data_IF_423657833662
#
_entry.id   IF_423657833662
#
_cell.length_a   1.000
_cell.length_b   1.000
_cell.length_c   1.000
_cell.angle_alpha   90.00
_cell.angle_beta   90.00
_cell.angle_gamma   90.00
#
_symmetry.space_group_name_H-M   'P 1'
#
loop_
_entity.id
_entity.type
_entity.pdbx_description
1 polymer ?
#
# COMPACT_ATOMS: atom_id res chain seq x y z
N UNK A 1 16.28 -21.15 7.14
CA UNK A 1 15.71 -19.74 6.80
C UNK A 1 14.62 -19.55 7.17
N UNK A 2 13.45 -19.00 7.17
CA UNK A 2 12.44 -18.79 7.60
C UNK A 2 11.49 -18.53 6.29
N UNK A 3 10.71 -18.38 5.73
CA UNK A 3 9.98 -18.13 4.79
C UNK A 3 9.33 -17.31 5.49
N UNK A 4 9.05 -15.51 4.98
CA UNK A 4 8.95 -14.69 5.31
C UNK A 4 8.27 -13.67 4.37
N UNK A 5 6.93 -13.04 4.50
CA UNK A 5 5.48 -12.10 3.95
C UNK A 5 5.40 -10.92 4.67
N UNK A 6 5.69 -9.98 3.88
CA UNK A 6 4.98 -8.98 4.70
C UNK A 6 3.62 -8.93 4.32
N UNK A 7 2.66 -8.68 5.33
CA UNK A 7 0.85 -8.30 4.50
C UNK A 7 0.86 -7.06 5.12
N UNK A 8 0.17 -5.92 4.68
CA UNK A 8 -0.28 -4.62 5.06
C UNK A 8 -1.58 -4.53 4.94
N UNK A 9 -2.42 -4.92 5.74
CA UNK A 9 -3.85 -4.46 5.83
C UNK A 9 -4.20 -3.04 5.84
N UNK A 10 -5.60 -2.60 5.15
CA UNK A 10 -5.94 -1.12 5.28
C UNK A 10 -7.59 -1.32 5.58
N UNK A 11 -7.51 -0.51 6.75
CA UNK A 11 -8.63 -0.57 7.96
C UNK A 11 -9.52 0.88 7.94
N UNK A 12 -10.84 0.85 7.71
CA UNK A 12 -11.75 1.93 7.21
C UNK A 12 -11.48 2.16 8.50
N UNK A 13 -11.21 2.71 9.30
CA UNK A 13 -11.09 3.28 11.21
C UNK A 13 -9.76 3.56 11.23
N UNK A 14 -10.10 4.83 11.65
CA UNK A 14 -8.78 5.87 11.95
C UNK A 14 -9.19 6.53 13.55
N UNK A 15 -10.30 6.93 14.28
CA UNK A 15 -10.46 7.12 15.03
C UNK A 15 -11.25 6.69 16.69
N UNK A 16 -11.27 5.28 16.12
CA UNK A 16 -12.04 4.29 17.66
C UNK A 16 -10.77 3.57 17.79
N UNK A 17 -10.31 4.16 18.97
CA UNK A 17 -8.85 3.78 19.68
C UNK A 17 -9.78 1.99 19.52
N UNK A 18 -10.96 1.31 20.63
CA UNK A 18 -11.43 0.37 21.05
C UNK A 18 -11.42 -0.40 19.58
N UNK A 19 -11.66 -0.04 18.54
CA UNK A 19 -11.70 -0.67 17.56
C UNK A 19 -10.36 -0.55 16.82
N UNK A 20 -9.52 -0.33 16.88
CA UNK A 20 -7.74 -0.21 16.49
C UNK A 20 -7.25 -1.10 17.19
N UNK A 21 -7.30 -1.08 18.70
CA UNK A 21 -6.55 -1.77 19.80
C UNK A 21 -7.39 -3.67 19.66
N UNK A 22 -8.85 -3.64 19.27
CA UNK A 22 -8.88 -4.64 19.22
C UNK A 22 -8.29 -5.32 17.45
N UNK A 23 -8.21 -4.52 16.23
CA UNK A 23 -7.59 -5.23 15.45
C UNK A 23 -6.23 -5.69 16.11
N UNK A 24 -5.36 -5.10 16.77
CA UNK A 24 -3.92 -4.87 17.06
C UNK A 24 -3.83 -5.90 18.04
N UNK A 25 -4.83 -6.37 18.93
CA UNK A 25 -4.76 -7.56 19.61
C UNK A 25 -4.65 -8.72 18.62
N UNK A 26 -6.13 -8.69 17.97
CA UNK A 26 -5.99 -9.91 17.31
C UNK A 26 -5.17 -10.21 16.15
N UNK A 27 -4.07 -9.09 15.33
CA UNK A 27 -3.13 -8.89 14.67
C UNK A 27 -1.75 -10.29 15.76
N UNK A 28 -1.82 -9.59 16.39
CA UNK A 28 -0.59 -9.82 17.69
C UNK A 28 -0.80 -11.39 18.79
N UNK A 29 -2.24 -11.54 18.29
CA UNK A 29 -2.36 -13.41 18.82
C UNK A 29 -1.96 -14.18 17.89
N UNK A 30 -1.89 -13.64 16.73
CA UNK A 30 -1.42 -15.04 15.67
C UNK A 30 0.08 -15.77 15.85
N UNK A 31 -0.06 -17.21 16.19
CA UNK A 31 1.38 -17.11 16.62
C UNK A 31 2.24 -17.39 15.13
N UNK A 32 3.67 -16.81 15.32
CA UNK A 32 4.68 -17.06 13.88
C UNK A 32 4.16 -15.49 13.29
N UNK A 33 3.54 -14.60 14.12
CA UNK A 33 3.41 -13.26 13.05
C UNK A 33 3.65 -12.55 14.01
N UNK A 34 4.89 -11.19 13.64
CA UNK A 34 4.88 -10.18 14.22
C UNK A 34 4.42 -8.64 13.44
N UNK A 35 3.24 -8.01 14.46
CA UNK A 35 3.10 -7.06 13.91
C UNK A 35 4.15 -5.56 13.91
N UNK A 36 4.90 -5.43 13.04
CA UNK A 36 5.72 -4.39 12.79
C UNK A 36 5.28 -2.81 13.16
N UNK A 37 4.52 -2.59 12.58
CA UNK A 37 4.22 -1.06 12.69
C UNK A 37 2.57 -0.88 13.03
N UNK A 38 1.85 -0.06 12.96
CA UNK A 38 0.63 0.58 13.19
C UNK A 38 0.45 1.98 12.86
N UNK A 39 -0.18 2.20 11.77
CA UNK A 39 -0.41 3.95 12.13
C UNK A 39 -1.49 4.17 11.72
N UNK A 40 -2.22 4.88 12.01
CA UNK A 40 -3.80 5.67 12.19
C UNK A 40 -4.12 7.04 11.79
N UNK A 41 -4.85 7.36 11.15
CA UNK A 41 -5.21 9.11 10.31
C UNK A 41 -6.71 9.39 10.60
N UNK A 42 -6.72 10.11 11.38
CA UNK A 42 -8.25 10.69 12.09
C UNK A 42 -9.11 11.10 10.84
N UNK A 43 -8.26 12.05 10.03
CA UNK A 43 -8.54 12.81 8.82
C UNK A 43 -8.79 11.72 8.14
N UNK A 44 -8.21 10.83 7.20
CA UNK A 44 -8.22 9.83 6.35
C UNK A 44 -9.37 8.96 6.65
N UNK A 45 -9.58 8.61 8.03
CA UNK A 45 -10.19 7.59 9.01
C UNK A 45 -10.01 6.19 8.92
N UNK A 46 -9.04 5.90 8.75
CA UNK A 46 -7.77 4.92 8.14
C UNK A 46 -6.89 4.58 8.65
N UNK A 47 -6.72 2.85 8.97
CA UNK A 47 -5.27 2.83 9.82
C UNK A 47 -4.76 1.83 8.88
N UNK A 48 -3.41 1.27 8.71
CA UNK A 48 -2.48 0.85 8.32
C UNK A 48 -1.81 0.00 9.30
N UNK A 49 -2.13 -1.42 8.79
CA UNK A 49 -1.27 -2.00 9.97
C UNK A 49 0.26 -3.01 8.59
N UNK A 50 1.50 -2.95 9.33
CA UNK A 50 2.33 -3.67 8.72
C UNK A 50 2.56 -4.77 9.44
N UNK A 51 2.35 -6.56 9.05
CA UNK A 51 2.90 -7.57 9.58
C UNK A 51 4.07 -8.33 9.33
N UNK A 52 4.83 -9.40 9.52
CA UNK A 52 5.61 -10.36 8.66
C UNK A 52 5.26 -11.65 9.52
N UNK A 53 5.74 -12.43 9.05
CA UNK A 53 5.63 -13.87 9.46
C UNK A 53 5.41 -15.09 8.28
N UNK A 54 5.68 -16.62 8.50
CA UNK A 54 5.53 -17.35 7.74
C UNK A 54 4.26 -17.17 6.95
N UNK A 55 4.46 -17.83 5.95
CA UNK A 55 3.08 -17.59 4.15
C UNK A 55 1.90 -18.36 5.60
N UNK A 56 1.33 -18.91 6.27
CA UNK A 56 0.45 -19.78 6.47
C UNK A 56 0.09 -18.55 8.29
N UNK A 57 1.03 -18.26 8.93
CA UNK A 57 0.49 -17.22 9.81
C UNK A 57 0.14 -15.97 9.20
N UNK A 58 0.74 -15.65 8.36
CA UNK A 58 0.37 -14.03 7.82
C UNK A 58 -1.31 -14.56 6.92
N UNK A 59 -1.25 -15.83 6.39
CA UNK A 59 -2.42 -15.78 6.10
C UNK A 59 -3.97 -15.91 6.61
N UNK A 60 -3.08 -16.80 8.12
CA UNK A 60 -4.24 -16.70 9.46
C UNK A 60 -4.37 -15.26 10.04
N UNK A 61 -3.61 -14.52 10.08
CA UNK A 61 -3.73 -13.30 10.26
C UNK A 61 -4.64 -12.31 9.67
N UNK A 62 -4.06 -12.21 8.13
CA UNK A 62 -5.18 -11.42 7.22
C UNK A 62 -6.45 -12.05 7.43
N UNK A 63 -7.28 -13.34 7.34
CA UNK A 63 -7.98 -13.50 7.26
C UNK A 63 -9.17 -13.34 8.96
N UNK A 64 -7.98 -13.45 9.97
CA UNK A 64 -8.96 -12.87 11.62
C UNK A 64 -8.95 -11.26 11.39
N UNK A 65 -8.56 -10.56 10.99
CA UNK A 65 -8.50 -8.77 10.47
C UNK A 65 -9.27 -8.68 9.72
N UNK A 66 -9.62 -9.32 8.95
CA UNK A 66 -10.73 -9.29 7.97
C UNK A 66 -12.42 -9.62 8.74
N UNK A 67 -12.38 -10.61 9.30
CA UNK A 67 -13.43 -10.92 10.26
C UNK A 67 -13.76 -10.00 11.55
N UNK A 68 -12.84 -9.63 12.13
CA UNK A 68 -12.32 -8.43 13.22
C UNK A 68 -13.04 -7.10 12.76
N UNK A 69 -12.54 -6.82 11.75
CA UNK A 69 -13.13 -5.93 10.86
C UNK A 69 -14.64 -5.45 10.49
N UNK A 70 -14.63 -6.66 10.26
CA UNK A 70 -16.55 -6.95 9.30
C UNK A 70 -17.29 -7.02 11.01
N UNK A 71 -16.91 -7.17 11.94
CA UNK A 71 -17.28 -7.06 13.23
C UNK A 71 -17.72 -5.97 13.70
N UNK A 72 -16.67 -4.89 13.52
CA UNK A 72 -16.19 -3.87 14.27
C UNK A 72 -16.47 -2.34 12.94
N UNK A 73 -16.68 -2.42 11.98
CA UNK A 73 -16.97 -1.66 11.18
C UNK A 73 -17.80 -1.75 10.18
N UNK A 74 -18.56 -0.62 10.87
CA UNK A 74 -19.89 -0.30 9.67
C UNK A 74 -19.38 0.58 8.70
N UNK A 75 -20.01 0.37 7.25
CA UNK A 75 -19.35 1.26 6.08
C UNK A 75 -20.23 2.40 5.95
N UNK A 76 -21.76 1.77 6.64
CA UNK A 76 -22.79 2.48 6.18
C UNK A 76 -22.83 4.25 7.38
N UNK A 77 -21.92 3.50 7.95
CA UNK A 77 -21.80 4.96 9.34
C UNK A 77 -20.22 6.23 9.02
N UNK A 78 -19.50 5.25 8.02
CA UNK A 78 -18.51 5.43 8.08
C UNK A 78 -18.01 6.76 6.93
N UNK A 79 -17.11 7.77 7.39
CA UNK A 79 -17.00 9.01 6.12
C UNK A 79 -15.26 9.24 6.74
N UNK A 80 -14.39 9.29 5.72
CA UNK A 80 -13.22 9.70 5.48
C UNK A 80 -12.67 10.00 4.24
N UNK A 81 -11.38 11.50 4.45
CA UNK A 81 -10.92 11.95 3.20
C UNK A 81 -10.59 10.64 1.93
N UNK A 82 -9.92 9.54 2.88
CA UNK A 82 -9.58 8.50 2.14
C UNK A 82 -10.24 7.76 1.16
N UNK A 83 -10.37 7.87 -0.11
CA UNK A 83 -11.11 6.25 -0.68
C UNK A 83 -11.39 4.78 0.12
N UNK A 84 -12.34 4.41 -0.08
CA UNK A 84 -12.08 3.29 0.51
C UNK A 84 -13.91 2.72 0.26
N UNK A 85 -13.79 1.20 0.20
CA UNK A 85 -14.57 0.03 -0.35
C UNK A 85 -15.03 -1.00 0.66
N UNK A 86 -14.39 -1.40 1.42
CA UNK A 86 -13.94 -1.96 2.30
C UNK A 86 -13.67 -1.75 4.00
N UNK A 87 -14.43 -2.75 4.83
CA UNK A 87 -14.18 -2.61 5.74
C UNK A 87 -12.87 -2.31 6.46
N UNK A 88 -11.92 -3.93 5.87
CA UNK A 88 -10.52 -3.48 5.29
C UNK A 88 -11.09 -3.84 3.51
N UNK A 89 -10.32 -2.61 3.26
CA UNK A 89 -10.09 -1.81 2.21
C UNK A 89 -9.07 -2.68 1.30
N UNK A 90 -7.68 -2.64 1.46
CA UNK A 90 -6.94 -4.01 0.61
C UNK A 90 -6.55 -4.69 1.79
N UNK A 91 -5.69 -5.82 1.11
CA UNK A 91 -4.92 -6.90 1.80
C UNK A 91 -3.81 -7.20 1.03
N UNK A 92 -2.68 -6.23 0.79
CA UNK A 92 -1.46 -7.01 0.22
C UNK A 92 -0.66 -7.54 0.46
N UNK A 93 -0.20 -8.82 -0.09
CA UNK A 93 0.78 -10.07 0.52
C UNK A 93 2.46 -9.50 -0.85
N UNK A 94 3.36 -9.09 0.38
CA UNK A 94 4.62 -9.03 -0.55
C UNK A 94 5.81 -10.33 0.00
N UNK A 95 6.51 -10.58 -1.05
CA UNK A 95 7.49 -11.35 -0.73
C UNK A 95 8.90 -10.75 -0.13
N UNK A 96 9.27 -11.39 1.27
CA UNK A 96 10.31 -10.68 1.85
C UNK A 96 11.29 -11.47 1.40
N UNK A 97 11.50 -13.10 2.31
CA UNK A 97 12.87 -13.63 2.45
C UNK A 97 11.91 -15.04 2.20
N UNK A 98 12.97 -15.58 0.98
CA UNK A 98 12.80 -17.36 0.81
C UNK A 98 11.32 -17.38 0.00
N UNK A 99 10.92 -16.21 -0.16
CA UNK A 99 9.28 -16.22 -0.73
C UNK A 99 9.50 -15.62 -2.19
N UNK A 100 8.86 -16.00 -2.97
CA UNK A 100 8.03 -15.76 -4.54
C UNK A 100 7.20 -15.50 -4.90
N UNK A 101 7.05 -14.10 -5.18
CA UNK A 101 5.85 -13.81 -5.85
C UNK A 101 4.51 -14.81 -6.01
N UNK A 102 4.79 -16.12 -6.98
CA UNK A 102 4.07 -17.23 -7.33
C UNK A 102 3.10 -17.14 -5.78
N UNK A 103 4.33 -17.78 -4.70
CA UNK A 103 3.66 -17.78 -3.42
C UNK A 103 2.73 -17.10 -2.76
N UNK A 104 3.24 -15.46 -3.15
CA UNK A 104 2.23 -14.79 -2.60
C UNK A 104 1.01 -14.48 -3.08
N UNK A 105 0.75 -14.76 -4.51
CA UNK A 105 -0.38 -14.77 -5.37
C UNK A 105 -0.95 -16.01 -5.01
N UNK A 106 -0.47 -17.12 -4.63
CA UNK A 106 -1.41 -18.54 -4.25
C UNK A 106 -1.93 -17.77 -2.58
N UNK A 107 -1.14 -17.53 -1.91
CA UNK A 107 -1.90 -17.11 -0.70
C UNK A 107 -3.17 -16.34 -0.85
N UNK A 108 -2.73 -15.35 -1.23
CA UNK A 108 -3.66 -14.10 -2.07
C UNK A 108 -4.78 -14.95 -2.02
N UNK A 109 -5.12 -15.76 -2.89
CA UNK A 109 -5.95 -16.44 -3.41
C UNK A 109 -6.98 -17.51 -2.65
N UNK A 110 -6.00 -17.87 -1.82
CA UNK A 110 -6.47 -18.64 -0.62
C UNK A 110 -6.86 -17.89 0.41
N UNK A 111 -6.60 -16.78 1.11
CA UNK A 111 -7.44 -16.07 1.84
C UNK A 111 -8.65 -15.44 1.16
N UNK A 112 -8.80 -15.46 0.07
CA UNK A 112 -9.67 -14.48 -0.98
C UNK A 112 -10.75 -15.51 -0.99
N UNK A 113 -10.89 -16.85 -1.59
CA UNK A 113 -11.54 -17.87 -1.18
C UNK A 113 -12.25 -17.72 0.60
N UNK A 114 -11.53 -17.80 1.15
CA UNK A 114 -12.17 -18.16 2.63
C UNK A 114 -12.33 -16.71 3.38
N UNK A 115 -11.90 -15.61 2.68
CA UNK A 115 -12.83 -14.12 3.20
C UNK A 115 -14.45 -14.28 2.61
N UNK A 116 -14.36 -14.52 1.57
CA UNK A 116 -15.48 -15.22 0.93
C UNK A 116 -16.73 -16.00 1.26
N UNK A 117 -16.27 -17.08 1.25
CA UNK A 117 -17.19 -18.46 1.94
C UNK A 117 -17.45 -18.34 3.35
N UNK A 118 -16.41 -17.71 4.48
CA UNK A 118 -16.73 -17.60 5.53
C UNK A 118 -17.30 -16.67 5.70
N UNK A 119 -17.07 -14.88 5.50
CA UNK A 119 -17.27 -14.07 5.77
C UNK A 119 -18.77 -13.30 4.73
N UNK A 120 -18.81 -14.17 3.22
CA UNK A 120 -19.62 -13.15 2.46
C UNK A 120 -19.31 -12.14 2.02
N UNK A 121 -18.06 -11.71 2.24
CA UNK A 121 -17.31 -10.38 1.58
C UNK A 121 -17.20 -10.72 0.07
N UNK A 122 -17.37 -10.01 -0.61
CA UNK A 122 -16.70 -9.91 -2.22
C UNK A 122 -15.56 -9.77 -2.11
N UNK A 123 -14.57 -10.29 -3.21
CA UNK A 123 -13.41 -10.25 -3.17
C UNK A 123 -13.23 -9.40 -4.71
N UNK A 124 -12.35 -8.69 -4.55
CA UNK A 124 -11.15 -8.40 -6.09
C UNK A 124 -9.88 -8.86 -5.91
N UNK A 125 -9.17 -9.63 -6.39
CA UNK A 125 -8.13 -9.62 -6.97
C UNK A 125 -7.33 -8.62 -7.51
N UNK A 126 -6.34 -8.04 -7.48
CA UNK A 126 -5.49 -6.82 -7.65
C UNK A 126 -3.83 -7.35 -7.31
N UNK A 127 -3.62 -6.08 -8.44
CA UNK A 127 -1.76 -6.75 -8.55
C UNK A 127 -1.43 -7.64 -9.53
N UNK A 128 -0.52 -8.00 -8.79
CA UNK A 128 0.01 -9.40 -9.31
C UNK A 128 -0.87 -10.69 -9.43
N UNK A 129 -1.79 -10.22 -8.44
CA UNK A 129 -2.97 -11.53 -8.15
C UNK A 129 -4.05 -11.21 -8.90
N UNK A 130 -4.42 -10.07 -10.31
CA UNK A 130 -5.36 -9.85 -10.60
C UNK A 130 -6.01 -10.51 -11.95
N UNK A 131 -7.37 -10.96 -11.98
CA UNK A 131 -7.81 -11.85 -13.15
C UNK A 131 -7.70 -10.96 -14.10
N UNK A 132 -7.77 -9.41 -14.15
CA UNK A 132 -7.96 -9.18 -15.33
C UNK A 132 -7.62 -7.87 -15.28
N UNK A 133 -6.68 -7.15 -16.67
CA UNK A 133 -6.02 -6.55 -16.17
C UNK A 133 -6.51 -5.01 -15.58
N UNK A 134 -7.69 -4.64 -15.62
CA UNK A 134 -8.58 -3.64 -15.24
C UNK A 134 -8.20 -3.75 -13.71
N UNK A 135 -8.40 -4.93 -12.97
CA UNK A 135 -8.17 -4.92 -11.38
C UNK A 135 -6.90 -4.91 -11.51
N UNK A 136 -5.63 -4.61 -12.31
CA UNK A 136 -4.41 -4.37 -11.50
C UNK A 136 -3.97 -3.19 -10.71
N UNK A 137 -4.59 -1.91 -11.25
CA UNK A 137 -5.12 -0.75 -10.78
C UNK A 137 -6.13 -0.87 -9.66
N UNK A 138 -5.68 -0.41 -8.16
CA UNK A 138 -6.65 -0.24 -7.00
C UNK A 138 -7.38 0.81 -7.13
N UNK A 139 -7.04 1.84 -7.39
CA UNK A 139 -7.90 2.92 -7.73
C UNK A 139 -9.07 3.15 -8.71
N UNK A 140 -8.68 2.14 -9.57
CA UNK A 140 -9.92 1.47 -10.80
C UNK A 140 -11.17 0.67 -10.41
N UNK A 141 -10.66 -0.24 -9.10
CA UNK A 141 -11.00 -0.99 -8.36
C UNK A 141 -11.95 -0.45 -6.92
N UNK A 142 -11.39 0.28 -6.69
CA UNK A 142 -11.65 1.80 -5.54
C UNK A 142 -12.73 2.77 -6.44
N UNK A 143 -12.74 2.92 -7.38
CA UNK A 143 -13.30 3.84 -7.97
C UNK A 143 -14.80 3.73 -8.21
N UNK A 144 -15.52 4.88 -7.71
CA UNK A 144 -17.00 5.14 -6.43
C UNK A 144 -16.87 4.99 -5.29
N UNK A 145 -15.84 4.51 -4.41
CA UNK A 145 -15.87 3.88 -2.99
C UNK A 145 -17.31 2.95 -2.85
N UNK A 146 -17.19 3.05 -1.45
CA UNK A 146 -18.31 1.61 -1.19
C UNK A 146 -19.60 2.46 -1.34
N UNK A 147 -20.08 3.37 -1.39
CA UNK A 147 -21.59 3.90 -1.89
C UNK A 147 -22.08 3.58 -3.59
N UNK A 148 -20.68 3.87 -4.62
CA UNK A 148 -20.94 3.97 -5.60
C UNK A 148 -20.89 2.04 -6.34
N UNK A 149 -20.04 1.30 -5.23
CA UNK A 149 -19.90 -0.36 -5.71
C UNK A 149 -21.11 -0.94 -6.08
N UNK A 150 -22.49 -0.84 -5.18
CA UNK A 150 -23.67 -1.21 -5.65
C UNK A 150 -23.85 -1.39 -7.46
N UNK A 151 -23.89 0.01 -7.52
CA UNK A 151 -23.82 0.26 -9.22
C UNK A 151 -23.01 -0.16 -10.41
N UNK A 152 -21.88 -0.03 -9.64
CA UNK A 152 -20.28 -0.47 -10.20
C UNK A 152 -20.56 -2.46 -10.61
N UNK A 153 -21.37 -3.00 -9.35
CA UNK A 153 -21.27 -4.41 -9.69
C UNK A 153 -22.24 -4.57 -10.68
N UNK A 154 -22.81 -4.37 -11.16
CA UNK A 154 -23.90 -4.36 -12.33
C UNK A 154 -22.78 -4.87 -13.68
N UNK A 155 -22.29 -3.96 -13.81
CA UNK A 155 -21.11 -4.10 -15.11
C UNK A 155 -20.50 -5.60 -14.37
N UNK A 156 -20.43 -6.11 -16.07
CA UNK A 156 -20.32 -7.85 -15.85
C UNK A 156 -18.63 -7.56 -15.70
N UNK A 157 -18.21 -6.60 -16.02
CA UNK A 157 -16.57 -6.17 -15.93
C UNK A 157 -15.88 -6.60 -14.72
N UNK A 158 -17.02 -5.75 -13.75
CA UNK A 158 -16.55 -5.75 -12.44
C UNK A 158 -17.12 -6.70 -11.35
N UNK A 159 -17.77 -7.88 -11.66
CA UNK A 159 -18.05 -8.55 -11.18
C UNK A 159 -16.67 -9.29 -10.16
N UNK A 160 -16.93 -9.66 -8.94
CA UNK A 160 -15.83 -10.01 -8.42
C UNK A 160 -15.50 -11.54 -8.27
N UNK A 161 -14.13 -11.50 -7.87
CA UNK A 161 -13.20 -12.63 -8.19
C UNK A 161 -13.56 -14.04 -7.38
N UNK A 162 -14.45 -13.48 -6.54
CA UNK A 162 -15.22 -14.11 -5.43
C UNK A 162 -16.08 -13.67 -4.71
N UNK A 163 -17.31 -14.27 -4.76
CA UNK A 163 -18.80 -13.83 -4.36
C UNK A 163 -19.37 -13.53 -5.14
N UNK A 164 -20.64 -13.14 -4.79
CA UNK A 164 -21.94 -12.39 -5.54
C UNK A 164 -21.41 -11.16 -6.07
N UNK A 165 -22.63 -10.52 -7.49
CA UNK A 165 -22.12 -9.31 -7.55
C UNK A 165 -22.94 -8.35 -6.52
N UNK A 166 -22.81 -8.26 -5.20
CA UNK A 166 -23.57 -7.32 -4.54
C UNK A 166 -22.73 -6.98 -3.06
N UNK A 167 -22.51 -6.03 -2.81
CA UNK A 167 -22.08 -5.69 -1.79
C UNK A 167 -21.91 -6.58 -0.42
N UNK A 168 -21.05 -6.65 0.64
CA UNK A 168 -21.32 -6.74 1.92
C UNK A 168 -22.55 -5.59 2.65
N UNK A 169 -23.76 -6.14 3.34
CA UNK A 169 -24.57 -4.68 3.86
C UNK A 169 -23.25 -3.46 4.45
N UNK A 170 -22.20 -4.26 5.53
CA UNK A 170 -21.52 -2.87 6.29
C UNK A 170 -20.24 -3.20 6.05
N UNK A 171 -19.89 -4.69 5.56
CA UNK A 171 -18.00 -4.18 5.37
C UNK A 171 -18.00 -4.11 4.20
N UNK A 172 -18.76 -4.05 3.03
CA UNK A 172 -18.70 -3.31 1.32
C UNK A 172 -17.76 -4.84 0.80
N UNK A 173 -16.63 -4.70 0.50
CA UNK A 173 -16.27 -5.23 -0.93
C UNK A 173 -14.54 -4.97 -0.38
N UNK A 174 -13.67 -6.11 -0.30
CA UNK A 174 -12.05 -6.20 -0.27
C UNK A 174 -11.09 -6.33 -1.35
N UNK A 175 -10.20 -5.76 -1.49
CA UNK A 175 -8.93 -6.29 -2.50
C UNK A 175 -7.65 -6.59 -2.01
N UNK A 176 -8.02 -7.97 -2.53
CA UNK A 176 -6.66 -8.79 -1.91
C UNK A 176 -5.32 -9.18 -2.96
N UNK A 177 -4.47 -8.86 -2.79
CA UNK A 177 -3.41 -9.78 -3.56
C UNK A 177 -1.60 -9.45 -3.52
N UNK A 178 -1.11 -9.79 -4.27
CA UNK A 178 0.22 -9.68 -4.05
C UNK A 178 0.94 -8.67 -4.96
N UNK A 179 1.76 -8.30 -4.43
CA UNK A 179 2.44 -6.84 -5.09
C UNK A 179 4.18 -6.89 -4.51
N UNK A 180 5.05 -5.98 -5.33
CA UNK A 180 5.94 -5.93 -5.11
C UNK A 180 5.96 -4.66 -4.06
N UNK A 181 7.32 -4.77 -3.01
CA UNK A 181 7.61 -3.93 -1.75
C UNK A 181 7.42 -2.49 -2.48
N UNK A 182 6.35 -1.47 -1.59
CA UNK A 182 6.04 -0.25 -1.94
C UNK A 182 6.31 0.94 -1.43
N UNK A 183 7.96 1.96 -1.66
CA UNK A 183 8.01 2.87 -1.05
C UNK A 183 7.44 4.33 -1.10
N UNK A 184 6.57 4.12 0.24
CA UNK A 184 5.68 5.81 0.24
C UNK A 184 6.87 6.99 0.74
N UNK A 185 7.26 7.74 -0.25
CA UNK A 185 8.28 8.69 -0.84
C UNK A 185 7.69 9.99 -0.91
N UNK A 186 7.85 10.80 -0.02
CA UNK A 186 7.33 12.21 -0.64
C UNK A 186 8.47 13.40 -0.62
N UNK A 187 8.84 13.84 -1.35
CA UNK A 187 9.35 15.49 -1.73
C UNK A 187 8.98 16.17 -1.15
N UNK A 188 9.68 17.20 -0.25
CA UNK A 188 9.39 18.90 -0.32
C UNK A 188 10.07 19.69 -0.93
N UNK A 189 8.82 20.36 -1.34
CA UNK A 189 9.39 21.57 -2.06
C UNK A 189 9.42 23.26 -1.11
N UNK A 190 10.38 24.51 -1.48
CA UNK A 190 10.61 25.17 -1.33
C UNK A 190 9.39 26.09 -1.37
N UNK A 191 8.06 25.81 -1.35
CA UNK A 191 7.46 26.75 -2.30
C UNK A 191 5.84 25.90 -1.27
N UNK A 192 4.81 26.90 -1.24
CA UNK A 192 3.63 26.68 -1.18
C UNK A 192 2.88 26.42 -2.52
N UNK A 193 3.30 26.91 -3.71
CA UNK A 193 2.25 26.75 -5.02
C UNK A 193 2.38 25.20 -5.37
N UNK A 194 1.17 24.26 -5.27
CA UNK A 194 0.80 23.09 -5.21
C UNK A 194 0.45 22.80 -6.44
N UNK A 195 0.47 23.69 -7.40
CA UNK A 195 0.51 23.54 -9.09
C UNK A 195 1.92 23.44 -9.54
N UNK A 196 3.02 24.09 -8.93
CA UNK A 196 3.85 23.46 -9.37
C UNK A 196 4.29 21.63 -8.80
N UNK A 197 4.05 21.41 -7.73
CA UNK A 197 4.15 20.07 -7.30
C UNK A 197 3.20 18.90 -8.27
N UNK A 198 1.90 19.27 -8.76
CA UNK A 198 1.20 18.82 -9.12
C UNK A 198 1.85 18.77 -10.68
N UNK A 199 2.38 19.74 -11.41
CA UNK A 199 2.89 19.70 -12.51
C UNK A 199 4.34 18.55 -12.47
N UNK A 200 5.54 18.62 -11.68
CA UNK A 200 6.17 17.80 -11.67
C UNK A 200 5.79 16.59 -10.94
N UNK A 201 4.58 16.17 -10.45
CA UNK A 201 3.96 14.51 -9.73
C UNK A 201 3.39 14.29 -11.59
N UNK A 202 2.96 15.02 -12.20
CA UNK A 202 2.44 14.24 -13.68
C UNK A 202 3.42 13.87 -14.50
N UNK A 203 5.03 14.76 -14.47
CA UNK A 203 6.20 14.30 -15.24
C UNK A 203 6.63 13.21 -15.03
N UNK A 204 6.58 12.79 -13.71
CA UNK A 204 7.24 11.80 -12.94
C UNK A 204 6.63 10.10 -12.82
N UNK A 205 5.11 10.61 -12.92
CA UNK A 205 3.92 9.41 -12.72
C UNK A 205 3.98 8.34 -14.31
N UNK A 206 3.98 7.01 -14.02
CA UNK A 206 4.06 6.20 -15.18
C UNK A 206 2.58 6.97 -15.99
N UNK A 207 1.42 6.92 -15.24
CA UNK A 207 -0.10 6.82 -16.09
C UNK A 207 -0.19 8.57 -16.80
N UNK A 208 1.25 9.30 -17.00
CA UNK A 208 1.15 10.37 -17.62
C UNK A 208 2.35 10.38 -18.82
N UNK A 209 3.05 9.23 -18.79
CA UNK A 209 4.00 8.63 -19.33
C UNK A 209 5.82 8.74 -19.16
N UNK A 210 5.46 8.91 -17.71
CA UNK A 210 7.12 9.32 -16.89
C UNK A 210 7.72 7.91 -16.39
N UNK A 211 7.83 7.57 -15.43
CA UNK A 211 8.68 6.67 -14.63
C UNK A 211 7.89 5.64 -14.85
N UNK A 212 8.38 4.13 -15.34
CA UNK A 212 7.48 2.93 -14.81
C UNK A 212 7.81 3.02 -13.30
N UNK A 213 6.44 2.07 -12.59
CA UNK A 213 6.28 1.96 -11.22
C UNK A 213 6.46 3.26 -10.50
N UNK A 214 6.24 4.54 -10.86
CA UNK A 214 5.74 5.33 -10.38
C UNK A 214 4.16 5.81 -10.15
N UNK A 215 4.15 6.65 -8.91
CA UNK A 215 2.78 6.87 -9.21
C UNK A 215 2.52 8.02 -8.15
N UNK A 216 2.62 9.31 -8.42
CA UNK A 216 2.60 10.58 -7.56
C UNK A 216 1.48 11.72 -7.82
N UNK A 217 1.00 12.28 -6.68
CA UNK A 217 0.43 13.63 -7.24
C UNK A 217 1.09 14.81 -6.04
N UNK A 218 0.77 16.00 -6.54
CA UNK A 218 0.95 17.28 -5.78
C UNK A 218 0.14 17.48 -4.70
N UNK A 219 0.47 17.45 -3.82
CA UNK A 219 0.09 17.58 -2.30
C UNK A 219 0.22 18.92 -1.64
N UNK A 220 -0.75 19.46 -0.69
CA UNK A 220 0.04 20.63 0.41
C UNK A 220 -0.19 20.23 1.55
N UNK A 221 1.20 20.98 2.27
CA UNK A 221 1.31 20.35 3.71
C UNK A 221 1.00 21.56 4.21
N UNK A 222 -0.38 21.66 4.95
CA UNK A 222 -1.05 23.62 5.60
C UNK A 222 0.00 23.78 6.76
N UNK A 223 0.17 22.78 7.91
CA UNK A 223 0.41 23.07 8.72
C UNK A 223 2.26 23.81 8.58
N UNK A 224 2.68 23.33 7.28
CA UNK A 224 4.09 23.62 6.92
C UNK A 224 3.91 24.98 5.94
N UNK A 225 2.72 25.33 5.33
CA UNK A 225 2.53 25.94 4.11
C UNK A 225 3.77 25.58 2.93
N UNK A 226 4.01 24.44 2.57
CA UNK A 226 4.89 23.55 1.75
C UNK A 226 4.13 22.56 0.67
N UNK A 227 4.16 23.05 -0.85
CA UNK A 227 3.99 21.78 -1.39
C UNK A 227 4.88 20.84 -1.27
N UNK A 228 4.48 19.61 -1.46
CA UNK A 228 5.07 18.47 -1.66
C UNK A 228 4.62 17.49 -2.74
N UNK A 229 5.73 17.15 -3.35
CA UNK A 229 5.25 15.73 -4.43
C UNK A 229 5.22 14.16 -3.49
N UNK A 230 3.98 13.69 -3.20
CA UNK A 230 3.99 12.97 -2.49
C UNK A 230 4.20 11.65 -3.81
N UNK A 231 4.84 10.52 -3.50
CA UNK A 231 5.13 9.67 -4.33
C UNK A 231 5.04 8.13 -4.26
N UNK A 232 4.43 7.43 -4.46
CA UNK A 232 4.19 5.65 -4.26
C UNK A 232 5.41 5.04 -5.11
N UNK A 233 6.17 4.48 -4.84
CA UNK A 233 7.53 3.64 -5.56
C UNK A 233 6.89 2.60 -5.76
N UNK A 234 5.97 2.05 -6.50
CA UNK A 234 5.19 0.28 -6.64
C UNK A 234 6.55 -0.81 -6.97
N UNK A 235 7.84 -0.16 -7.35
CA UNK A 235 8.67 -1.01 -7.20
C UNK A 235 10.32 -0.45 -7.40
N UNK A 236 10.22 -0.17 -6.09
CA UNK A 236 11.88 0.24 -5.78
C UNK A 236 13.29 0.21 -6.90
N UNK A 237 13.37 -1.23 -7.02
CA UNK A 237 14.02 -2.12 -7.52
C UNK A 237 14.38 -2.12 -9.19
N UNK A 238 13.01 -2.21 -9.75
CA UNK A 238 13.34 -1.63 -11.46
C UNK A 238 13.63 -0.03 -11.30
N UNK A 239 12.88 1.06 -10.36
CA UNK A 239 13.23 2.37 -10.49
C UNK A 239 13.21 2.92 -8.78
N UNK A 240 14.38 3.28 -8.66
CA UNK A 240 15.18 3.48 -7.38
C UNK A 240 14.89 4.78 -6.83
N UNK A 241 14.87 5.29 -5.89
CA UNK A 241 14.41 6.47 -5.13
C UNK A 241 15.68 7.69 -5.37
N UNK A 242 16.46 7.34 -5.29
CA UNK A 242 17.93 8.55 -6.18
C UNK A 242 17.35 8.62 -7.51
N UNK A 243 16.84 7.92 -8.71
CA UNK A 243 16.46 8.51 -9.86
C UNK A 243 15.05 9.21 -10.00
N UNK A 244 14.49 8.88 -8.69
CA UNK A 244 13.14 9.35 -8.86
C UNK A 244 13.36 11.01 -8.13
N UNK A 245 14.54 10.89 -7.28
CA UNK A 245 14.62 12.33 -6.38
C UNK A 245 15.51 13.31 -7.68
N UNK A 246 16.26 13.21 -8.15
CA UNK A 246 17.18 13.57 -8.89
C UNK A 246 16.07 14.51 -10.13
N UNK A 247 15.27 13.13 -10.82
CA UNK A 247 14.47 13.59 -11.82
C UNK A 247 13.31 15.30 -11.11
N UNK A 248 13.21 15.06 -9.49
CA UNK A 248 12.30 15.88 -9.30
C UNK A 248 13.11 16.78 -8.69
N UNK A 249 14.38 16.64 -8.53
CA UNK A 249 15.13 17.91 -8.68
C UNK A 249 15.75 18.35 -9.21
N UNK A 250 15.73 18.11 -10.67
CA UNK A 250 15.91 18.93 -12.09
C UNK A 250 14.42 19.53 -12.31
N UNK A 251 13.57 19.13 -12.21
CA UNK A 251 12.07 19.67 -12.97
C UNK A 251 12.21 20.71 -11.56
N UNK A 252 11.85 20.81 -10.38
CA UNK A 252 11.55 22.19 -9.41
C UNK A 252 12.67 23.01 -9.54
N UNK A 253 13.94 23.06 -10.08
CA UNK A 253 15.17 23.56 -9.97
C UNK A 253 14.70 24.49 -11.60
N UNK A 254 13.77 23.97 -12.87
CA UNK A 254 12.94 24.57 -13.59
C UNK A 254 12.11 25.81 -13.21
N UNK A 255 11.21 25.71 -11.98
CA UNK A 255 10.75 26.54 -11.44
C UNK A 255 11.21 27.47 -10.49
N UNK A 256 12.85 27.13 -10.53
CA UNK A 256 13.45 28.49 -9.68
C UNK A 256 12.96 27.61 -7.75
N UNK A 257 12.53 26.66 -7.75
CA UNK A 257 11.92 26.18 -6.41
C UNK A 257 13.32 25.20 -6.23
N UNK A 258 13.43 24.69 -5.00
CA UNK A 258 14.53 23.74 -4.21
C UNK A 258 13.80 22.52 -3.37
N UNK A 259 14.18 21.57 -3.73
CA UNK A 259 13.87 20.52 -2.40
C UNK A 259 14.70 20.80 -1.27
N UNK A 260 13.96 20.94 -0.23
CA UNK A 260 14.08 21.23 1.08
C UNK A 260 14.23 19.94 1.86
N UNK A 261 13.39 19.00 1.81
CA UNK A 261 13.62 17.71 2.32
C UNK A 261 12.68 16.70 1.62
N UNK A 262 12.87 15.67 2.65
CA UNK A 262 12.12 13.95 1.80
C UNK A 262 11.80 13.15 3.36
N UNK A 263 10.50 12.60 3.13
CA UNK A 263 9.87 12.24 3.70
C UNK A 263 9.83 10.51 3.31
N UNK A 264 9.59 9.43 3.87
CA UNK A 264 9.27 8.12 4.07
C UNK A 264 8.21 8.41 4.83
N UNK A 265 6.83 7.55 4.55
CA UNK A 265 6.08 7.45 5.17
C UNK A 265 5.91 5.58 5.47
N UNK A 266 5.98 5.49 6.74
CA UNK A 266 5.61 3.84 7.26
C UNK A 266 7.39 3.46 7.16
N UNK A 267 7.17 2.24 7.10
CA UNK A 267 8.23 1.15 7.44
C UNK A 267 8.76 1.30 5.23
N UNK A 268 10.31 1.11 5.12
CA UNK A 268 10.64 1.21 3.90
C UNK A 268 11.49 -0.10 3.75
N UNK A 269 11.80 -0.88 2.87
CA UNK A 269 12.95 -2.20 2.54
C UNK A 269 14.22 -1.22 3.00
N UNK A 270 15.00 -1.61 3.64
CA UNK A 270 16.79 -1.30 3.71
C UNK A 270 17.35 -1.30 2.29
N UNK A 271 17.16 -1.72 1.35
CA UNK A 271 17.94 -1.91 0.26
C UNK A 271 17.51 -0.69 -0.79
N UNK A 272 16.26 -0.25 -0.48
CA UNK A 272 15.81 0.83 -1.12
C UNK A 272 16.24 2.41 -1.04
N UNK A 273 17.08 2.37 0.67
CA UNK A 273 18.09 3.52 0.84
C UNK A 273 19.86 3.25 0.49
N UNK A 274 19.76 1.88 0.48
CA UNK A 274 21.39 1.13 0.27
C UNK A 274 21.35 1.62 -1.44
N UNK A 275 20.74 1.48 -2.30
CA UNK A 275 20.62 1.87 -3.93
C UNK A 275 20.72 3.29 -3.68
N UNK A 276 20.32 3.87 -3.36
CA UNK A 276 20.53 5.46 -3.26
C UNK A 276 21.76 6.28 -2.61
N UNK A 277 22.26 5.38 -1.59
CA UNK A 277 23.39 5.61 -0.92
C UNK A 277 25.12 5.15 -2.01
N UNK A 278 24.79 3.93 -2.41
CA UNK A 278 25.54 2.94 -3.36
C UNK A 278 25.91 4.21 -4.19
N UNK A 279 24.51 5.27 -5.09
CA UNK A 279 24.55 5.99 -6.01
C UNK A 279 25.42 7.27 -5.76
N UNK A 280 25.13 7.34 -4.61
CA UNK A 280 25.84 9.26 -4.21
C UNK A 280 26.75 9.06 -4.13
N UNK A 281 27.60 7.65 -3.35
CA UNK A 281 29.17 7.84 -3.06
C UNK A 281 30.08 6.94 -4.11
N UNK A 282 29.15 6.80 -4.81
CA UNK A 282 30.07 5.84 -6.11
C UNK A 282 30.98 4.65 -5.88
N UNK A 283 30.23 3.74 -4.78
CA UNK A 283 31.26 2.61 -3.76
C UNK A 283 31.46 1.80 -5.34
N UNK A 284 32.86 1.66 -5.24
CA UNK A 284 33.56 0.71 -6.14
C UNK A 284 33.89 -1.20 -5.72
N UNK A 285 32.90 -1.57 -6.45
CA UNK A 285 32.76 -3.11 -6.03
C UNK A 285 31.93 -3.55 -4.47
N UNK A 286 30.94 -2.32 -4.82
CA UNK A 286 30.04 -2.59 -2.97
C UNK A 286 29.00 -3.74 -3.53
N UNK A 287 28.77 -4.57 -2.70
CA UNK A 287 27.77 -5.77 -2.90
C UNK A 287 27.08 -5.70 -1.63
N UNK A 288 25.85 -5.18 -1.75
CA UNK A 288 24.94 -4.83 -0.43
C UNK A 288 24.55 -6.37 0.38
N UNK A 289 24.82 -7.67 -0.32
CA UNK A 289 24.49 -8.42 0.14
C UNK A 289 25.54 -9.01 0.82
N UNK A 290 26.79 -8.94 0.86
CA UNK A 290 28.06 -9.46 1.28
C UNK A 290 28.40 -7.89 2.62
N UNK A 291 28.08 -6.98 2.20
CA UNK A 291 29.01 -5.90 2.86
C UNK A 291 27.83 -5.12 3.77
N UNK A 292 26.59 -5.09 4.15
CA UNK A 292 26.11 -4.50 4.74
C UNK A 292 25.53 -5.83 5.87
N UNK A 293 26.07 -5.28 7.10
CA UNK A 293 25.80 -6.20 7.76
C UNK A 293 24.23 -7.32 8.34
N UNK A 294 23.94 -5.75 8.61
CA UNK A 294 22.53 -6.44 8.19
C UNK A 294 21.58 -7.63 7.47
N UNK A 295 22.23 -7.64 6.35
CA UNK A 295 21.76 -8.26 5.62
C UNK A 295 22.17 -10.10 6.09
N UNK A 296 23.51 -10.01 7.24
CA UNK A 296 23.71 -11.62 7.77
C UNK A 296 23.15 -11.68 9.05
N UNK A 297 22.10 -10.75 9.36
CA UNK A 297 21.12 -10.96 10.64
C UNK A 297 20.00 -11.72 10.83
N UNK A 298 19.65 -11.50 9.40
CA UNK A 298 18.41 -12.02 8.94
C UNK A 298 18.33 -13.34 8.39
#
# INVERSE_FOLDING_TARGET
MAKLIECIPNFSEGRRSEVIEALVSEAQSVPGVILLDHSSDESHNRSVFTMVGSPEGIGEAAFRLAKKAAETIDLTKHTGEHPRMGAVDVVPFVPIQDVTMEDCITLSKQVAERVNSELGIPVFLYEESASAPERKNLAAIRKGQFEGMPEKLKDPKWQPDYGKAEIHPTAGVVAIGARAPLVAFNINLSTSDIQIANNIAKIIRESSGGLKYVKSIGVMLEDRNIAQVSINMCNYVKTPLYRVFELVRAEAARYGVQIIGSEIIGLTPMNALVDSAEYYLKLENFDSKVQVLENHLL
#
